data_IF_459074984854
#
_entry.id   IF_459074984854
#
_cell.length_a   1.000
_cell.length_b   1.000
_cell.length_c   1.000
_cell.angle_alpha   90.00
_cell.angle_beta   90.00
_cell.angle_gamma   90.00
#
_symmetry.space_group_name_H-M   'P 1'
#
loop_
_entity.id
_entity.type
_entity.pdbx_description
1 polymer ?
#
# COMPACT_ATOMS: atom_id res chain seq x y z
N UNK A 1 -30.19 -15.42 -6.58
CA UNK A 1 -29.98 -16.04 -5.33
C UNK A 1 -29.05 -15.57 -4.10
N UNK A 2 -29.46 -14.39 -3.42
CA UNK A 2 -28.46 -13.87 -2.41
C UNK A 2 -27.80 -14.28 -1.62
N UNK A 3 -26.52 -14.38 -1.27
CA UNK A 3 -25.84 -15.27 -0.63
C UNK A 3 -27.02 -15.21 1.29
N UNK A 4 -27.31 -14.06 0.99
CA UNK A 4 -28.44 -13.91 2.55
C UNK A 4 -29.14 -14.87 2.65
N UNK A 5 -29.80 -15.99 1.75
CA UNK A 5 -31.04 -16.70 1.30
C UNK A 5 -30.78 -17.73 1.98
N UNK A 6 -29.39 -18.34 1.47
CA UNK A 6 -29.02 -19.32 2.04
C UNK A 6 -28.17 -19.47 3.62
N UNK A 7 -28.68 -20.27 4.50
CA UNK A 7 -28.80 -20.38 5.80
C UNK A 7 -27.34 -22.10 5.73
N UNK A 8 -26.24 -21.93 4.92
CA UNK A 8 -25.39 -22.80 4.90
C UNK A 8 -24.24 -21.81 5.75
N UNK A 9 -23.49 -22.44 6.43
CA UNK A 9 -22.59 -21.98 7.79
C UNK A 9 -21.31 -21.59 6.78
N UNK A 10 -21.30 -20.26 6.23
CA UNK A 10 -20.14 -20.09 5.69
C UNK A 10 -19.43 -19.62 6.98
N UNK A 11 -17.73 -20.05 6.94
CA UNK A 11 -16.71 -19.61 8.08
C UNK A 11 -16.79 -18.21 7.84
N UNK A 12 -16.01 -18.24 9.11
CA UNK A 12 -15.51 -17.03 9.48
C UNK A 12 -15.06 -15.93 8.82
N UNK A 13 -15.07 -14.55 8.49
CA UNK A 13 -13.79 -14.04 7.51
C UNK A 13 -13.28 -13.13 8.17
N UNK A 14 -12.23 -12.98 8.69
CA UNK A 14 -11.54 -11.66 9.28
C UNK A 14 -10.98 -10.49 7.87
N UNK A 15 -10.69 -9.61 8.32
CA UNK A 15 -10.29 -8.03 7.44
C UNK A 15 -9.25 -7.33 8.31
N UNK A 16 -8.14 -7.58 7.51
CA UNK A 16 -6.42 -7.02 8.54
C UNK A 16 -6.20 -5.96 7.39
N UNK A 17 -5.92 -4.70 7.76
CA UNK A 17 -5.10 -3.76 6.79
C UNK A 17 -3.73 -3.57 7.67
N UNK A 18 -2.70 -4.41 7.14
CA UNK A 18 -1.34 -3.57 7.16
C UNK A 18 -0.45 -2.81 6.79
N UNK A 19 -0.78 -1.81 7.65
CA UNK A 19 0.06 -0.44 7.23
C UNK A 19 1.53 -0.35 6.93
N UNK A 20 2.08 -0.53 5.76
CA UNK A 20 3.83 -0.59 5.02
C UNK A 20 4.51 0.26 4.73
N UNK A 21 5.19 1.20 5.56
CA UNK A 21 5.61 2.83 4.77
C UNK A 21 6.26 2.00 3.63
N UNK A 22 6.39 3.58 2.96
CA UNK A 22 7.35 3.33 1.46
C UNK A 22 8.98 3.84 1.80
N UNK A 23 9.71 3.41 0.76
CA UNK A 23 11.17 4.24 1.46
C UNK A 23 11.35 5.71 1.08
N UNK A 24 12.00 6.44 1.30
CA UNK A 24 12.25 7.96 1.03
C UNK A 24 12.21 7.72 -0.65
N UNK A 25 12.80 7.12 -1.40
CA UNK A 25 12.80 7.40 -2.77
C UNK A 25 11.24 7.03 -3.24
N UNK A 26 10.90 6.42 -2.89
CA UNK A 26 9.08 6.06 -3.21
C UNK A 26 8.09 6.74 -2.83
N UNK A 27 8.63 7.70 -1.69
CA UNK A 27 7.82 8.72 -1.29
C UNK A 27 7.94 10.24 -1.96
N UNK A 28 9.78 10.28 -2.51
CA UNK A 28 9.59 11.77 -3.31
C UNK A 28 8.86 11.05 -4.63
N UNK A 29 9.05 10.02 -5.05
CA UNK A 29 8.33 9.72 -6.59
C UNK A 29 6.74 9.68 -6.26
N UNK A 30 6.16 9.19 -5.68
CA UNK A 30 5.15 9.55 -4.58
C UNK A 30 4.41 11.09 -4.64
N UNK A 31 5.46 11.82 -4.55
CA UNK A 31 4.96 13.11 -3.95
C UNK A 31 5.16 13.79 -5.11
N UNK A 32 5.85 13.80 -6.32
CA UNK A 32 6.12 14.55 -7.52
C UNK A 32 4.67 14.17 -8.29
N UNK A 33 4.38 13.16 -8.49
CA UNK A 33 3.23 12.80 -9.21
C UNK A 33 1.57 13.51 -8.54
N UNK A 34 1.90 13.21 -7.58
CA UNK A 34 0.77 13.99 -6.72
C UNK A 34 1.01 15.76 -6.75
N UNK A 35 2.08 16.09 -6.90
CA UNK A 35 1.90 17.69 -7.07
C UNK A 35 1.53 17.39 -9.04
N UNK A 36 1.74 16.80 -9.27
CA UNK A 36 0.81 16.80 -11.21
C UNK A 36 -0.51 16.93 -10.99
N UNK A 37 -1.07 15.35 -10.05
CA UNK A 37 -2.16 15.35 -10.36
C UNK A 37 -3.08 16.94 -9.45
N UNK A 38 -2.63 17.13 -8.33
CA UNK A 38 -2.89 18.52 -7.98
C UNK A 38 -3.29 19.90 -8.76
N UNK A 39 -2.07 20.07 -9.95
CA UNK A 39 -1.57 20.74 -10.90
C UNK A 39 -3.66 20.67 -12.00
N UNK A 40 -3.55 19.37 -12.37
CA UNK A 40 -4.82 19.34 -13.10
C UNK A 40 -6.01 19.50 -12.39
N UNK A 41 -5.81 18.85 -11.09
CA UNK A 41 -7.14 19.46 -9.84
C UNK A 41 -7.80 21.12 -10.28
N UNK A 42 -6.75 21.71 -9.47
CA UNK A 42 -6.47 23.33 -9.85
C UNK A 42 -6.89 23.47 -11.10
N UNK A 43 -6.69 23.11 -12.27
CA UNK A 43 -7.14 23.58 -13.59
C UNK A 43 -8.36 23.45 -13.84
N UNK A 44 -9.08 21.64 -13.44
CA UNK A 44 -10.27 21.68 -13.92
C UNK A 44 -11.40 22.13 -12.67
N UNK A 45 -10.96 22.57 -11.20
CA UNK A 45 -12.08 23.27 -10.76
C UNK A 45 -11.95 25.06 -11.18
N UNK A 46 -11.02 25.39 -11.51
CA UNK A 46 -11.07 26.68 -12.50
C UNK A 46 -11.97 27.04 -13.76
N UNK A 47 -11.86 25.77 -14.48
CA UNK A 47 -12.68 26.02 -15.83
C UNK A 47 -13.97 24.97 -15.74
N UNK A 48 -13.98 24.01 -15.14
CA UNK A 48 -14.87 23.04 -15.04
C UNK A 48 -14.71 21.94 -16.12
N UNK A 49 -13.41 21.83 -16.76
CA UNK A 49 -13.13 21.16 -18.08
C UNK A 49 -12.25 20.92 -18.27
N UNK A 50 -11.00 19.84 -18.56
CA UNK A 50 -10.11 19.09 -19.06
C UNK A 50 -10.16 18.32 -20.04
N UNK A 51 -9.30 18.97 -20.91
CA UNK A 51 -8.74 18.81 -22.79
C UNK A 51 -8.56 16.82 -22.77
N UNK A 52 -8.81 16.11 -23.38
CA UNK A 52 -8.65 14.61 -23.34
C UNK A 52 -7.02 14.40 -23.48
N UNK A 53 -5.75 15.39 -23.60
CA UNK A 53 -4.72 15.18 -23.19
C UNK A 53 -4.42 15.18 -21.52
N UNK A 54 -5.05 16.28 -20.81
CA UNK A 54 -5.24 16.19 -19.65
C UNK A 54 -5.76 15.42 -18.52
N UNK A 55 -7.18 14.90 -19.42
CA UNK A 55 -7.29 13.26 -18.81
C UNK A 55 -6.59 11.84 -18.87
N UNK A 56 -5.85 12.11 -19.51
CA UNK A 56 -4.90 10.95 -19.99
C UNK A 56 -3.74 10.88 -19.32
N UNK A 57 -3.61 12.03 -18.78
CA UNK A 57 -2.01 12.49 -18.10
C UNK A 57 -2.54 12.30 -16.50
N UNK A 58 -4.17 12.58 -16.44
CA UNK A 58 -4.60 12.31 -14.96
C UNK A 58 -4.62 11.20 -14.19
N UNK A 59 -5.13 9.96 -14.70
CA UNK A 59 -5.04 9.08 -15.13
C UNK A 59 -3.76 8.38 -14.92
N UNK A 60 -2.94 8.60 -15.56
CA UNK A 60 -1.59 8.33 -15.67
C UNK A 60 -0.41 8.12 -14.43
N UNK A 61 -0.99 9.88 -13.81
CA UNK A 61 -0.12 9.78 -12.68
C UNK A 61 -1.01 8.94 -11.13
N UNK A 62 -2.46 9.19 -11.32
CA UNK A 62 -2.46 8.41 -10.87
C UNK A 62 -2.44 6.93 -10.63
N UNK A 63 -2.12 6.05 -11.58
CA UNK A 63 -1.50 4.43 -11.72
C UNK A 63 -0.36 4.82 -11.32
N UNK A 64 0.49 5.61 -11.59
CA UNK A 64 2.01 5.89 -11.15
C UNK A 64 2.29 6.27 -9.56
N UNK A 65 0.81 7.00 -9.32
CA UNK A 65 1.27 6.97 -7.84
C UNK A 65 0.99 5.51 -7.09
N UNK A 66 0.09 4.98 -7.45
CA UNK A 66 -0.49 3.27 -7.07
C UNK A 66 1.19 2.48 -7.26
N UNK A 67 1.28 2.83 -8.43
CA UNK A 67 2.56 1.71 -8.69
C UNK A 67 3.47 2.16 -7.43
N UNK A 68 4.15 2.64 -7.52
CA UNK A 68 5.35 3.39 -6.61
C UNK A 68 4.66 2.74 -5.00
N UNK A 69 3.52 2.93 -4.46
CA UNK A 69 3.37 2.54 -3.24
C UNK A 69 3.61 1.28 -2.90
N UNK A 70 3.58 0.26 -4.45
CA UNK A 70 4.17 -0.97 -4.23
C UNK A 70 5.88 -1.23 -4.57
N UNK A 71 6.20 -0.86 -6.05
CA UNK A 71 7.68 -0.98 -5.93
C UNK A 71 8.24 0.01 -7.00
N UNK A 72 9.19 0.90 -7.31
CA UNK A 72 9.57 1.78 -8.18
C UNK A 72 10.46 0.49 -9.43
N UNK A 73 10.18 -0.66 -8.93
CA UNK A 73 10.67 -1.63 -10.29
C UNK A 73 8.93 -1.63 -11.25
N UNK A 74 7.99 -1.70 -10.56
CA UNK A 74 7.46 -1.88 -11.73
C UNK A 74 7.16 -0.40 -12.75
N UNK A 75 7.77 0.66 -12.23
CA UNK A 75 8.21 1.92 -13.61
C UNK A 75 8.75 1.50 -14.46
N UNK A 76 10.50 1.66 -14.02
CA UNK A 76 11.54 1.76 -15.07
C UNK A 76 11.96 0.26 -15.21
N UNK A 77 11.59 -1.08 -14.56
CA UNK A 77 12.38 -2.17 -14.16
C UNK A 77 13.83 -1.88 -13.87
N UNK A 78 14.49 -1.12 -13.64
CA UNK A 78 15.58 -1.08 -12.76
C UNK A 78 15.70 -0.50 -11.07
N UNK A 79 15.45 0.23 -11.29
CA UNK A 79 15.39 0.44 -9.43
C UNK A 79 14.31 -0.49 -9.00
N UNK A 80 14.91 -0.23 -7.30
CA UNK A 80 14.11 -1.52 -6.69
C UNK A 80 13.68 -0.73 -5.39
N UNK A 81 13.49 -0.02 -5.37
CA UNK A 81 13.13 0.51 -3.79
C UNK A 81 11.31 -0.03 -3.57
N UNK A 82 11.75 -0.72 -2.50
CA UNK A 82 10.02 -0.94 -1.97
C UNK A 82 10.19 -2.12 -0.57
N UNK A 83 9.10 -1.96 -0.15
CA UNK A 83 8.93 -2.64 1.45
C UNK A 83 7.98 -3.62 1.32
N UNK A 84 7.01 -3.69 0.12
CA UNK A 84 5.90 -4.43 0.35
C UNK A 84 6.51 -6.17 0.15
N UNK A 85 7.46 -5.49 -0.85
CA UNK A 85 8.07 -6.87 -1.38
C UNK A 85 8.14 -7.86 -0.29
N UNK A 86 9.41 -7.48 0.56
CA UNK A 86 9.89 -7.98 1.49
C UNK A 86 8.94 -8.30 2.75
N UNK A 87 8.08 -7.61 2.75
CA UNK A 87 6.99 -7.79 3.93
C UNK A 87 6.18 -8.77 3.62
N UNK A 88 6.04 -9.13 2.29
CA UNK A 88 4.59 -9.80 1.74
C UNK A 88 5.24 -11.47 1.81
N UNK A 89 6.39 -10.89 1.62
CA UNK A 89 7.13 -12.82 1.61
C UNK A 89 7.55 -13.04 3.00
N UNK A 90 7.91 -12.19 4.00
CA UNK A 90 7.86 -12.53 5.36
C UNK A 90 6.67 -12.89 5.69
N UNK A 91 5.69 -12.43 5.89
CA UNK A 91 4.03 -12.89 6.12
C UNK A 91 3.76 -13.88 5.38
N UNK A 92 3.95 -14.65 4.42
CA UNK A 92 3.76 -15.66 3.34
C UNK A 92 4.53 -16.86 4.09
N UNK A 93 5.72 -16.78 4.51
CA UNK A 93 7.15 -17.29 5.26
C UNK A 93 5.75 -17.90 7.08
N UNK A 94 5.94 -17.13 7.40
CA UNK A 94 5.32 -17.17 8.32
C UNK A 94 3.86 -17.83 8.33
N UNK A 95 3.13 -17.61 7.69
CA UNK A 95 2.03 -18.39 7.23
C UNK A 95 1.92 -20.10 7.24
N UNK A 96 2.84 -20.23 6.21
CA UNK A 96 3.52 -21.51 5.89
C UNK A 96 4.25 -22.55 7.09
N UNK A 97 4.49 -21.68 7.78
CA UNK A 97 5.97 -22.34 8.96
C UNK A 97 4.45 -23.33 9.55
N UNK A 98 3.29 -23.22 9.43
CA UNK A 98 2.32 -23.59 9.91
C UNK A 98 1.88 -25.30 9.19
N UNK A 99 2.07 -26.66 9.40
CA UNK A 99 1.61 -27.50 8.42
C UNK A 99 0.37 -27.41 7.75
N UNK A 100 0.37 -27.64 6.73
CA UNK A 100 -0.99 -27.97 5.77
C UNK A 100 -0.87 -26.41 4.72
N UNK A 101 -0.94 -25.11 5.78
CA UNK A 101 -1.51 -23.54 5.37
C UNK A 101 -0.55 -23.52 3.70
N UNK A 102 -1.93 -22.81 3.13
CA UNK A 102 -1.55 -22.21 2.02
C UNK A 102 -2.22 -20.51 1.49
N UNK A 103 -1.85 -20.00 0.70
CA UNK A 103 -1.69 -18.50 0.67
C UNK A 103 -2.07 -18.35 -1.10
N UNK A 104 -2.78 -17.61 -1.08
CA UNK A 104 -2.98 -16.94 -2.32
C UNK A 104 -2.59 -15.55 -2.08
N UNK A 105 -2.00 -15.19 -3.28
CA UNK A 105 -1.68 -13.42 -3.00
C UNK A 105 -2.26 -13.15 -4.79
N UNK A 106 -2.37 -11.71 -4.04
CA UNK A 106 -3.00 -10.94 -5.50
C UNK A 106 -2.20 -9.56 -5.86
N UNK A 107 -2.28 -9.28 -7.07
CA UNK A 107 -1.60 -7.98 -7.30
C UNK A 107 -2.12 -7.47 -8.67
N UNK A 108 -2.16 -6.02 -9.02
CA UNK A 108 -2.95 -5.89 -10.08
C UNK A 108 -1.63 -5.91 -11.03
N UNK A 109 -0.68 -5.71 -10.77
CA UNK A 109 0.25 -5.20 -11.32
C UNK A 109 2.00 -6.44 -11.47
N UNK A 110 1.50 -7.13 -13.14
CA UNK A 110 2.07 -8.26 -13.07
C UNK A 110 3.94 -8.04 -12.64
N UNK A 111 4.42 -7.03 -13.00
CA UNK A 111 5.58 -6.87 -12.90
C UNK A 111 5.93 -7.08 -10.81
N UNK A 112 4.77 -7.04 -10.19
CA UNK A 112 4.78 -7.08 -8.79
C UNK A 112 4.99 -8.22 -8.25
N UNK A 113 3.79 -9.21 -8.76
CA UNK A 113 3.98 -10.46 -8.86
C UNK A 113 4.81 -11.39 -9.35
N UNK A 114 5.59 -10.53 -10.12
CA UNK A 114 7.10 -11.30 -10.71
C UNK A 114 8.21 -11.13 -10.03
N UNK A 115 8.12 -9.92 -9.33
CA UNK A 115 8.82 -9.57 -7.58
C UNK A 115 9.23 -10.70 -6.72
N UNK A 116 7.94 -10.70 -6.42
CA UNK A 116 7.38 -11.70 -5.06
C UNK A 116 8.02 -13.27 -5.68
N UNK A 117 7.29 -14.01 -7.20
CA UNK A 117 7.67 -14.69 -7.60
C UNK A 117 9.44 -14.77 -6.94
N UNK A 118 10.43 -14.16 -7.48
CA UNK A 118 11.92 -14.29 -7.38
C UNK A 118 12.17 -14.30 -6.07
N UNK A 119 11.65 -13.66 -5.11
CA UNK A 119 11.96 -13.74 -3.97
C UNK A 119 11.61 -15.48 -2.79
N UNK A 120 10.38 -15.49 -3.49
CA UNK A 120 10.05 -17.03 -3.41
C UNK A 120 10.67 -17.95 -4.06
N UNK A 121 11.34 -17.83 -5.09
CA UNK A 121 11.99 -18.71 -5.93
C UNK A 121 13.86 -19.10 -4.97
N UNK A 122 14.11 -17.67 -4.73
CA UNK A 122 15.18 -17.92 -3.49
C UNK A 122 15.39 -18.51 -2.12
N UNK A 123 13.81 -18.19 -1.99
CA UNK A 123 13.34 -18.91 -0.22
C UNK A 123 13.45 -20.51 -0.52
N UNK A 124 13.26 -21.14 -2.14
CA UNK A 124 13.13 -22.12 -1.97
C UNK A 124 11.34 -22.61 -1.71
N UNK A 125 10.88 -21.62 -1.52
CA UNK A 125 8.97 -21.75 -1.31
C UNK A 125 8.48 -22.17 -2.68
N UNK A 126 7.87 -23.15 -2.86
CA UNK A 126 6.89 -23.78 -3.77
C UNK A 126 5.62 -22.65 -4.07
N UNK A 127 5.45 -22.98 -5.26
CA UNK A 127 4.11 -21.78 -5.73
C UNK A 127 3.40 -22.17 -7.16
N UNK A 128 2.44 -21.65 -7.31
CA UNK A 128 1.88 -21.56 -8.75
C UNK A 128 1.77 -20.03 -9.22
N UNK A 129 2.39 -19.86 -10.49
CA UNK A 129 2.13 -18.31 -10.62
C UNK A 129 0.96 -18.31 -12.00
N UNK A 130 -0.27 -16.80 -11.84
CA UNK A 130 -0.87 -17.13 -12.96
C UNK A 130 -0.90 -15.67 -13.04
N UNK A 131 -0.61 -15.30 -14.34
CA UNK A 131 -1.36 -14.01 -14.91
C UNK A 131 -1.69 -14.14 -16.33
N UNK A 132 -2.20 -12.88 -17.02
CA UNK A 132 -3.09 -12.50 -18.07
C UNK A 132 -2.33 -13.55 -19.31
N UNK A 133 -0.81 -13.40 -19.82
CA UNK A 133 -0.38 -14.14 -20.33
C UNK A 133 -0.30 -15.54 -20.51
N UNK A 134 -1.11 -16.50 -19.24
CA UNK A 134 -0.46 -18.09 -19.60
C UNK A 134 -1.98 -18.55 -19.93
N UNK A 135 -1.85 -19.42 -21.31
CA UNK A 135 -2.72 -20.14 -21.76
C UNK A 135 -3.29 -20.84 -20.82
N UNK A 136 -5.31 -20.68 -21.63
CA UNK A 136 -6.06 -21.54 -20.73
C UNK A 136 -6.13 -22.74 -20.41
N UNK A 137 -5.26 -23.43 -21.14
CA UNK A 137 -5.15 -24.82 -21.22
C UNK A 137 -4.16 -25.23 -19.48
N UNK A 138 -3.34 -24.26 -19.84
CA UNK A 138 -2.40 -24.40 -18.43
C UNK A 138 -2.94 -24.19 -17.09
N UNK A 139 -3.81 -22.83 -17.08
CA UNK A 139 -4.21 -22.54 -15.80
C UNK A 139 -5.50 -23.10 -14.96
N UNK A 140 -5.42 -24.45 -15.57
CA UNK A 140 -6.22 -26.02 -14.84
C UNK A 140 -5.19 -26.24 -13.95
N UNK A 141 -4.04 -26.76 -14.79
CA UNK A 141 -2.91 -27.34 -14.27
C UNK A 141 -2.50 -26.38 -12.81
N UNK A 142 -1.90 -25.24 -12.76
CA UNK A 142 -1.92 -24.41 -11.82
C UNK A 142 -2.87 -24.11 -10.83
N UNK A 143 -3.88 -24.49 -11.30
CA UNK A 143 -4.75 -24.65 -9.64
C UNK A 143 -5.08 -25.83 -9.33
N UNK A 144 -5.09 -26.97 -10.09
CA UNK A 144 -5.39 -28.23 -9.75
C UNK A 144 -3.76 -29.15 -9.20
N UNK A 145 -2.81 -28.02 -9.37
CA UNK A 145 -1.20 -28.65 -8.37
C UNK A 145 -1.33 -27.86 -6.95
N UNK A 146 -1.93 -26.71 -6.97
CA UNK A 146 -2.19 -25.85 -5.89
C UNK A 146 -3.10 -26.12 -5.10
N UNK A 147 -4.17 -27.07 -5.66
CA UNK A 147 -5.08 -27.79 -4.82
C UNK A 147 -4.74 -29.06 -4.44
N UNK A 148 -4.06 -29.94 -4.83
CA UNK A 148 -3.54 -30.76 -4.46
C UNK A 148 -2.51 -31.55 -4.17
N UNK A 149 -1.10 -30.72 -4.40
CA UNK A 149 0.61 -30.57 -4.30
C UNK A 149 0.68 -29.69 -2.93
N UNK A 150 1.39 -30.66 -1.85
CA UNK A 150 1.67 -30.66 -0.52
C UNK A 150 2.45 -29.39 -0.74
N UNK A 151 3.60 -29.37 -1.48
CA UNK A 151 4.64 -28.05 -1.84
C UNK A 151 4.52 -27.25 -2.52
N UNK A 152 3.03 -27.14 -3.47
CA UNK A 152 2.49 -26.08 -4.11
C UNK A 152 1.81 -25.31 -3.05
N UNK A 153 2.64 -24.32 -1.92
CA UNK A 153 2.14 -23.69 -1.01
C UNK A 153 1.46 -22.08 -1.18
N UNK A 154 1.97 -21.75 -2.23
CA UNK A 154 1.74 -20.19 -2.68
C UNK A 154 0.74 -19.89 -3.93
N UNK A 155 -0.22 -19.19 -3.83
CA UNK A 155 -1.16 -19.23 -5.46
C UNK A 155 -0.81 -17.42 -5.81
N UNK A 156 0.36 -17.23 -6.97
CA UNK A 156 0.62 -16.09 -7.22
C UNK A 156 -0.45 -15.69 -8.21
N UNK A 157 -1.30 -14.65 -8.31
CA UNK A 157 -2.18 -14.27 -9.64
C UNK A 157 -2.00 -12.68 -9.52
N UNK A 158 -2.46 -12.95 -10.94
CA UNK A 158 -2.89 -11.17 -11.03
C UNK A 158 -4.35 -10.77 -11.20
N UNK A 159 -5.12 -10.15 -11.36
CA UNK A 159 -6.64 -9.95 -11.95
C UNK A 159 -7.12 -10.47 -13.09
N UNK A 160 -6.24 -10.11 -13.88
CA UNK A 160 -6.58 -10.90 -15.35
C UNK A 160 -6.42 -12.14 -15.61
N UNK A 161 -5.89 -12.79 -14.90
CA UNK A 161 -5.93 -14.18 -14.83
C UNK A 161 -7.02 -14.97 -13.81
N UNK A 162 -7.15 -13.72 -12.94
CA UNK A 162 -8.22 -14.73 -12.08
C UNK A 162 -9.37 -15.10 -12.06
N UNK A 163 -10.39 -14.85 -13.68
CA UNK A 163 -11.53 -15.13 -13.45
C UNK A 163 -11.93 -16.50 -13.44
N UNK A 164 -13.04 -16.86 -12.34
CA UNK A 164 -13.60 -18.37 -12.09
C UNK A 164 -12.55 -19.23 -11.30
N UNK A 165 -11.18 -18.92 -10.97
CA UNK A 165 -10.80 -19.71 -10.02
C UNK A 165 -11.84 -20.32 -8.93
N UNK A 166 -10.89 -21.49 -8.42
CA UNK A 166 -11.58 -22.26 -7.20
C UNK A 166 -10.09 -22.15 -6.42
N UNK A 167 -9.75 -21.42 -5.43
CA UNK A 167 -8.72 -21.71 -4.60
C UNK A 167 -9.16 -21.90 -2.98
N UNK A 168 -10.16 -22.64 -2.76
CA UNK A 168 -10.60 -22.84 -1.63
C UNK A 168 -9.40 -24.07 -0.79
N UNK A 169 -8.30 -24.27 -0.92
CA UNK A 169 -7.56 -25.16 -0.12
C UNK A 169 -6.32 -23.83 0.60
N UNK A 170 -6.62 -22.80 0.24
CA UNK A 170 -6.46 -21.74 1.10
C UNK A 170 -6.85 -20.96 2.30
N UNK A 171 -6.93 -20.76 3.07
CA UNK A 171 -7.73 -19.97 3.76
C UNK A 171 -6.93 -18.34 4.21
N UNK A 172 -5.90 -18.02 3.91
CA UNK A 172 -5.64 -17.00 3.77
C UNK A 172 -5.25 -16.13 2.24
N UNK A 173 -5.78 -15.00 2.07
CA UNK A 173 -5.38 -14.21 0.76
C UNK A 173 -4.88 -12.91 1.39
N UNK A 174 -3.67 -12.07 0.62
CA UNK A 174 -2.78 -11.24 0.45
C UNK A 174 -2.96 -10.51 -0.53
N UNK A 175 -3.59 -8.82 -0.90
CA UNK A 175 -3.68 -8.19 -1.44
C UNK A 175 -2.90 -7.01 -0.99
N UNK A 176 -1.68 -7.04 -1.94
CA UNK A 176 -0.71 -6.31 -2.63
C UNK A 176 -1.01 -4.81 -2.31
N UNK A 177 -1.96 -4.85 -3.28
CA UNK A 177 -2.52 -3.40 -3.79
C UNK A 177 -3.95 -3.26 -3.82
N UNK A 178 -4.99 -2.22 -3.57
CA UNK A 178 -6.69 -2.26 -3.47
C UNK A 178 -6.49 -1.76 -4.81
N UNK A 179 -7.37 -2.31 -5.88
CA UNK A 179 -8.38 -1.82 -6.83
C UNK A 179 -9.07 -0.88 -6.28
N UNK A 180 -9.17 0.04 -7.30
CA UNK A 180 -10.26 1.32 -7.00
C UNK A 180 -11.79 0.47 -7.26
N UNK A 181 -12.12 -0.35 -7.78
CA UNK A 181 -13.18 -0.95 -7.44
C UNK A 181 -13.17 -2.07 -6.70
N UNK A 182 -13.74 -1.55 -5.46
CA UNK A 182 -14.03 -2.49 -4.15
C UNK A 182 -14.70 -3.86 -4.83
N UNK A 183 -15.46 -4.14 -6.07
CA UNK A 183 -15.93 -5.23 -6.40
C UNK A 183 -15.10 -6.30 -6.94
N UNK A 184 -13.72 -5.64 -7.46
CA UNK A 184 -12.92 -6.56 -7.46
C UNK A 184 -11.95 -7.15 -6.13
N UNK A 185 -11.91 -6.54 -5.36
CA UNK A 185 -11.39 -6.50 -4.04
C UNK A 185 -12.31 -7.91 -3.79
N UNK A 186 -13.50 -7.75 -3.44
CA UNK A 186 -14.75 -9.03 -3.32
C UNK A 186 -14.73 -9.83 -4.32
N UNK A 187 -13.96 -9.76 -5.51
CA UNK A 187 -13.92 -11.13 -6.71
C UNK A 187 -12.93 -11.77 -5.85
N UNK A 188 -11.50 -11.19 -5.84
CA UNK A 188 -10.22 -11.64 -5.04
C UNK A 188 -10.82 -12.57 -4.03
N UNK A 189 -11.35 -11.99 -3.05
CA UNK A 189 -11.78 -12.53 -1.75
C UNK A 189 -12.61 -13.80 -2.12
N UNK A 190 -13.68 -13.87 -2.99
CA UNK A 190 -14.34 -14.68 -3.96
C UNK A 190 -13.33 -16.06 -4.36
N UNK A 191 -12.26 -16.05 -4.19
CA UNK A 191 -11.86 -17.37 -5.00
C UNK A 191 -11.51 -18.19 -3.95
N UNK A 192 -11.31 -17.73 -2.68
CA UNK A 192 -11.24 -18.70 -1.33
C UNK A 192 -12.45 -18.58 -0.38
N UNK A 193 -13.20 -17.59 -0.70
CA UNK A 193 -14.52 -17.63 0.29
C UNK A 193 -15.81 -17.72 -0.62
N UNK A 194 -16.18 -19.12 -0.60
CA UNK A 194 -16.81 -19.96 -1.52
C UNK A 194 -17.54 -20.90 -0.49
N UNK A 195 -18.75 -21.53 -1.19
CA UNK A 195 -19.32 -22.58 -0.59
C UNK A 195 -18.51 -23.70 -0.58
N UNK A 196 -18.66 -24.29 0.63
CA UNK A 196 -17.13 -25.47 0.72
C UNK A 196 -16.18 -25.39 1.17
N UNK A 197 -15.84 -23.83 1.69
CA UNK A 197 -14.78 -23.68 2.96
C UNK A 197 -15.11 -24.33 3.79
N UNK A 198 -13.88 -24.74 4.07
CA UNK A 198 -14.24 -25.19 5.67
C UNK A 198 -13.10 -24.38 6.98
N UNK A 199 -12.41 -23.61 6.32
CA UNK A 199 -11.26 -22.79 7.58
C UNK A 199 -11.98 -21.18 7.79
N UNK A 200 -11.98 -20.82 8.52
CA UNK A 200 -12.27 -19.33 8.91
C UNK A 200 -11.19 -18.78 7.78
N UNK A 201 -11.49 -17.62 7.46
CA UNK A 201 -10.54 -17.24 6.19
C UNK A 201 -10.00 -15.65 6.68
N UNK A 202 -8.96 -15.53 6.28
CA UNK A 202 -7.62 -13.85 6.69
C UNK A 202 -7.74 -13.35 5.20
N UNK A 203 -8.21 -12.24 5.55
CA UNK A 203 -7.64 -11.33 4.48
C UNK A 203 -6.88 -10.32 4.84
N UNK A 204 -5.77 -9.83 4.42
CA UNK A 204 -4.92 -9.44 4.57
C UNK A 204 -4.72 -8.24 3.34
N UNK A 205 -4.93 -6.95 3.78
CA UNK A 205 -4.59 -5.85 2.88
C UNK A 205 -3.23 -5.24 3.19
N UNK A 206 -2.09 -5.07 1.92
CA UNK A 206 -1.04 -4.75 2.44
C UNK A 206 -1.14 -2.76 2.13
N UNK A 207 -1.08 -1.70 2.63
CA UNK A 207 -1.58 -0.49 2.65
C UNK A 207 -0.75 0.40 3.05
N UNK A 208 -0.40 1.55 2.10
CA UNK A 208 1.06 1.92 2.14
C UNK A 208 0.43 3.63 3.17
N UNK A 209 1.01 4.38 4.06
CA UNK A 209 -0.06 5.16 4.84
C UNK A 209 0.70 6.26 3.81
N UNK A 210 -0.08 7.34 4.21
CA UNK A 210 0.82 8.68 3.74
C UNK A 210 0.36 8.74 2.37
N UNK A 211 -0.36 7.71 1.32
CA UNK A 211 -0.42 7.69 0.34
C UNK A 211 -1.83 7.83 -0.38
N UNK A 212 -1.94 7.60 -1.71
CA UNK A 212 -3.19 7.44 -2.61
C UNK A 212 -3.70 5.94 -2.12
N UNK A 213 -3.69 5.09 -1.44
CA UNK A 213 -3.80 3.63 -1.30
C UNK A 213 -4.56 4.12 0.15
N UNK A 214 -4.30 4.67 1.25
CA UNK A 214 -4.52 5.09 2.45
C UNK A 214 -5.92 5.84 2.20
N UNK A 215 -6.00 6.79 0.84
CA UNK A 215 -7.13 7.94 0.62
C UNK A 215 -8.55 6.84 0.05
N UNK A 216 -7.52 6.10 -1.01
CA UNK A 216 -8.49 4.92 -1.21
C UNK A 216 -9.39 3.79 -0.29
N UNK A 217 -8.58 3.83 0.72
CA UNK A 217 -9.73 2.51 1.76
C UNK A 217 -9.83 3.54 2.19
N UNK A 218 -10.04 4.31 2.72
CA UNK A 218 -11.08 5.59 3.52
C UNK A 218 -12.33 5.74 2.76
N UNK A 219 -12.45 5.93 1.42
CA UNK A 219 -13.19 6.08 0.59
C UNK A 219 -14.11 5.36 -0.12
N UNK A 220 -13.09 4.00 -0.36
CA UNK A 220 -13.76 2.64 -0.84
C UNK A 220 -14.99 2.11 0.13
N UNK A 221 -14.85 2.80 1.39
CA UNK A 221 -16.13 2.18 1.95
C UNK A 221 -17.27 2.70 1.27
N UNK A 222 -17.35 4.07 1.01
CA UNK A 222 -18.60 4.74 0.81
C UNK A 222 -19.32 4.76 -0.70
N UNK A 223 -18.68 4.39 -1.59
CA UNK A 223 -18.95 4.88 -2.91
C UNK A 223 -18.21 3.18 -4.24
N UNK A 224 -19.07 2.21 -4.33
CA UNK A 224 -18.79 1.16 -4.96
C UNK A 224 -19.11 1.29 -6.21
N UNK A 225 -19.96 2.20 -6.67
CA UNK A 225 -20.50 2.39 -8.48
C UNK A 225 -19.80 3.46 -8.98
N UNK A 226 -18.63 4.03 -8.17
CA UNK A 226 -18.02 5.44 -9.17
C UNK A 226 -16.31 4.92 -9.98
N UNK A 227 -15.95 3.84 -9.79
CA UNK A 227 -14.45 3.24 -10.61
C UNK A 227 -15.13 2.18 -11.73
N UNK A 228 -15.99 2.07 -11.66
CA UNK A 228 -16.26 0.86 -12.67
C UNK A 228 -16.12 0.72 -13.92
N UNK A 229 -14.75 -0.08 -14.41
CA UNK A 229 -14.40 0.12 -15.72
C UNK A 229 -13.63 1.54 -16.05
N UNK A 230 -13.23 2.40 -15.14
CA UNK A 230 -12.60 3.32 -15.40
C UNK A 230 -10.89 3.43 -15.66
N UNK A 231 -10.80 3.21 -14.43
CA UNK A 231 -9.03 2.73 -13.58
C UNK A 231 -8.87 1.03 -13.52
N UNK A 232 -9.51 0.44 -13.59
CA UNK A 232 -9.19 -1.00 -13.34
C UNK A 232 -8.76 -2.14 -14.70
N UNK A 233 -9.01 -1.24 -15.78
CA UNK A 233 -8.64 -1.83 -16.60
C UNK A 233 -7.72 -1.64 -17.82
N UNK A 234 -6.58 -0.64 -17.28
CA UNK A 234 -5.37 -0.65 -17.55
C UNK A 234 -5.39 -0.19 -19.13
N UNK A 235 -6.19 -0.33 -20.14
CA UNK A 235 -6.14 -0.39 -21.83
C UNK A 235 -7.36 0.62 -22.09
N UNK A 236 -7.68 1.39 -22.99
CA UNK A 236 -8.93 2.17 -23.60
C UNK A 236 -9.86 3.02 -22.98
N UNK A 237 -9.42 3.45 -21.68
CA UNK A 237 -10.37 4.44 -20.63
C UNK A 237 -10.51 6.02 -21.50
N UNK A 238 -10.77 5.79 -22.49
CA UNK A 238 -10.94 7.06 -23.35
C UNK A 238 -12.36 7.33 -23.73
N UNK A 239 -12.94 6.47 -23.25
CA UNK A 239 -14.58 6.58 -23.06
C UNK A 239 -15.38 6.87 -21.97
N UNK A 240 -14.74 7.48 -21.29
CA UNK A 240 -15.40 8.01 -19.76
C UNK A 240 -16.21 9.08 -20.44
N UNK A 241 -17.78 9.06 -19.42
CA UNK A 241 -18.65 10.63 -19.97
C UNK A 241 -18.34 11.31 -18.90
N UNK A 242 -18.76 12.30 -19.76
CA UNK A 242 -18.54 13.95 -18.72
C UNK A 242 -18.87 13.15 -17.42
N UNK A 243 -20.10 13.13 -16.91
CA UNK A 243 -20.69 12.75 -15.36
C UNK A 243 -20.06 11.99 -14.72
N UNK A 244 -19.39 10.99 -15.25
CA UNK A 244 -18.61 9.72 -15.09
C UNK A 244 -17.41 10.39 -14.34
N UNK A 245 -16.50 11.60 -15.32
CA UNK A 245 -15.53 11.67 -14.81
C UNK A 245 -15.71 13.15 -13.86
N UNK A 246 -16.55 13.50 -14.24
CA UNK A 246 -16.77 14.93 -13.09
C UNK A 246 -17.21 14.32 -11.69
N UNK A 247 -18.01 12.98 -11.70
CA UNK A 247 -18.12 12.56 -9.91
C UNK A 247 -16.72 12.10 -9.46
N UNK A 248 -15.48 11.16 -10.48
CA UNK A 248 -14.48 10.73 -10.57
C UNK A 248 -13.82 12.00 -9.75
N UNK A 249 -13.81 13.28 -10.54
CA UNK A 249 -12.85 15.01 -9.95
C UNK A 249 -12.79 14.94 -8.61
N UNK A 250 -14.62 14.91 -8.67
CA UNK A 250 -14.40 15.63 -6.97
C UNK A 250 -14.23 14.52 -5.78
N UNK A 251 -14.15 13.27 -6.79
CA UNK A 251 -13.68 12.06 -5.14
C UNK A 251 -11.85 12.35 -5.02
N UNK A 252 -11.45 12.69 -6.27
CA UNK A 252 -9.92 12.44 -6.78
C UNK A 252 -9.61 13.96 -5.93
N UNK A 253 -9.95 15.13 -6.21
CA UNK A 253 -10.14 16.43 -5.49
C UNK A 253 -10.54 16.40 -4.14
N UNK A 254 -11.02 15.48 -3.56
CA UNK A 254 -10.84 15.49 -2.05
C UNK A 254 -10.35 14.84 -1.50
N UNK A 255 -9.54 13.49 -2.22
CA UNK A 255 -8.34 13.22 -1.83
C UNK A 255 -6.70 13.70 -1.53
N UNK A 256 -6.92 14.53 -2.24
CA UNK A 256 -5.71 15.91 -2.52
C UNK A 256 -5.90 16.66 -1.43
N UNK A 257 -6.90 16.76 -0.86
CA UNK A 257 -7.04 18.02 0.07
C UNK A 257 -6.45 17.48 1.70
N UNK A 258 -7.63 16.38 1.87
CA UNK A 258 -7.55 16.00 2.63
C UNK A 258 -5.82 15.37 3.46
N UNK A 259 -5.01 15.37 2.49
CA UNK A 259 -2.97 14.86 2.27
C UNK A 259 -2.75 16.36 3.13
N UNK A 260 -3.26 17.33 2.02
CA UNK A 260 -2.65 18.68 2.82
C UNK A 260 -2.73 19.63 3.90
N UNK A 261 -4.21 19.26 4.45
CA UNK A 261 -4.45 19.40 5.90
C UNK A 261 -3.59 18.61 6.87
N UNK A 262 -3.74 17.41 6.39
CA UNK A 262 -2.72 16.32 7.34
C UNK A 262 -1.49 16.49 7.09
N UNK A 263 -0.74 17.44 5.78
CA UNK A 263 0.64 17.61 6.35
C UNK A 263 0.80 19.09 6.45
N UNK A 264 0.13 20.18 6.36
CA UNK A 264 -0.45 21.37 7.52
C UNK A 264 -0.02 21.06 8.80
N UNK A 265 -0.71 20.21 8.94
CA UNK A 265 -0.63 19.98 10.32
C UNK A 265 0.46 18.99 11.40
N UNK A 266 0.90 18.29 10.42
CA UNK A 266 2.17 17.75 11.21
C UNK A 266 3.48 18.74 11.22
N UNK A 267 3.78 19.41 10.04
CA UNK A 267 4.29 20.59 9.47
C UNK A 267 4.54 21.48 10.57
N UNK A 268 2.96 21.67 11.18
CA UNK A 268 2.75 22.50 12.47
C UNK A 268 3.05 21.81 13.89
N UNK A 269 3.34 20.54 14.08
CA UNK A 269 3.59 19.56 14.94
C UNK A 269 5.36 19.58 15.22
N UNK A 270 5.71 19.69 14.00
CA UNK A 270 7.54 19.29 14.15
C UNK A 270 7.90 20.89 14.18
N UNK A 271 7.40 21.73 13.94
CA UNK A 271 7.78 23.00 14.06
C UNK A 271 7.59 23.80 15.22
N UNK A 272 6.47 23.13 16.08
CA UNK A 272 6.30 23.43 17.53
C UNK A 272 7.37 22.83 18.85
N UNK A 273 7.30 21.37 18.17
CA UNK A 273 8.71 20.30 18.82
C UNK A 273 9.80 21.26 18.44
N UNK A 274 10.27 21.59 17.09
CA UNK A 274 11.75 22.35 17.36
C UNK A 274 11.84 23.27 17.95
N UNK A 275 10.71 24.15 18.17
CA UNK A 275 10.42 25.22 19.50
C UNK A 275 10.56 24.91 20.50
N UNK A 276 10.17 24.27 21.02
CA UNK A 276 10.29 23.41 22.50
C UNK A 276 11.56 22.82 23.07
N UNK A 277 12.81 22.16 21.64
CA UNK A 277 13.68 21.62 22.42
C UNK A 277 14.62 23.00 22.09
N UNK A 278 14.48 24.07 21.35
CA UNK A 278 15.22 25.07 21.32
C UNK A 278 15.10 25.88 22.42
N UNK A 279 14.19 26.19 23.06
CA UNK A 279 14.07 26.84 24.15
C UNK A 279 14.36 25.94 25.76
N UNK A 280 14.21 24.50 25.59
CA UNK A 280 14.98 23.66 26.36
C UNK A 280 16.12 23.78 26.35
N UNK A 281 16.83 23.95 25.24
CA UNK A 281 18.62 24.02 25.31
C UNK A 281 19.00 25.45 25.84
N UNK A 282 18.10 26.29 25.36
CA UNK A 282 18.06 28.07 25.65
C UNK A 282 18.40 27.80 27.84
N UNK A 283 17.91 27.14 28.11
CA UNK A 283 17.14 27.33 29.45
C UNK A 283 18.22 26.58 30.34
N UNK A 284 18.78 25.28 29.58
CA UNK A 284 19.86 24.37 30.18
C UNK A 284 21.27 25.30 30.16
N UNK A 285 21.48 26.08 28.81
CA UNK A 285 22.59 26.76 28.71
C UNK A 285 22.66 28.20 29.34
N UNK A 286 21.74 28.93 30.06
CA UNK A 286 21.65 29.69 30.86
C UNK A 286 21.73 29.59 32.87
N UNK A 287 21.36 28.37 32.63
CA UNK A 287 21.46 27.51 33.98
C UNK A 287 23.17 27.23 34.06
N UNK A 288 23.95 26.98 33.34
CA UNK A 288 25.22 26.58 33.30
C UNK A 288 26.11 27.73 33.73
N UNK A 289 25.81 28.80 33.68
CA UNK A 289 26.15 30.12 33.38
C UNK A 289 26.23 30.80 34.89
N UNK A 290 25.14 30.28 35.33
CA UNK A 290 25.23 31.24 36.83
C UNK A 290 25.78 30.50 38.35
N UNK A 291 26.89 29.88 37.55
CA UNK A 291 28.01 29.09 39.03
C UNK A 291 29.19 29.31 38.81
N UNK A 292 29.92 30.39 38.03
CA UNK A 292 31.25 30.58 38.03
C UNK A 292 31.46 32.18 38.48
N UNK A 293 30.69 32.64 39.32
CA UNK A 293 31.54 33.91 39.84
C UNK A 293 31.35 33.59 41.68
N UNK A 294 32.06 32.97 42.49
CA UNK A 294 32.06 33.21 43.93
C UNK A 294 33.30 32.47 44.22
N UNK A 295 34.25 32.78 44.25
CA UNK A 295 35.52 32.56 45.53
C UNK A 295 37.28 33.27 44.91
N UNK A 296 37.47 34.45 45.44
CA UNK A 296 38.17 35.05 45.41
C UNK A 296 38.20 35.31 47.25
N UNK A 297 38.87 35.08 47.51
CA UNK A 297 40.30 35.78 48.95
C UNK A 297 40.42 34.66 49.77
N UNK A 298 41.66 34.51 50.11
CA UNK A 298 42.26 34.68 51.13
C UNK A 298 43.87 33.70 51.16
N UNK A 299 44.71 34.72 50.79
CA UNK A 299 45.87 34.16 51.35
C UNK A 299 46.25 34.16 53.03
N UNK A 300 47.35 33.49 53.56
CA UNK A 300 48.07 33.84 54.18
C UNK A 300 49.77 33.47 53.96
N UNK A 301 50.30 34.15 54.06
CA UNK A 301 51.92 34.22 53.82
C UNK A 301 52.22 33.24 55.40
N UNK A 302 53.76 32.52 54.67
CA UNK A 302 54.94 32.49 55.37
C UNK A 302 54.87 31.04 56.06
N UNK A 303 56.68 30.45 56.07
CA UNK A 303 57.88 30.66 56.27
C UNK A 303 58.39 29.34 56.15
N UNK A 304 59.56 30.10 55.27
CA UNK A 304 61.11 29.53 55.71
C UNK A 304 61.49 27.98 56.09
N UNK A 305 62.18 27.14 55.66
CA UNK A 305 63.64 26.82 56.02
C UNK A 305 63.81 25.89 56.13
N UNK A 306 64.87 25.24 54.73
CA UNK A 306 66.06 24.33 55.34
C UNK A 306 65.91 23.25 55.27
N UNK A 307 66.60 22.38 54.30
CA UNK A 307 67.34 20.81 54.45
C UNK A 307 67.35 20.67 52.53
#
# INVERSE_FOLDING_TARGET
>A
RRKKDVKLQMPERSDKNLVIPMTNEQMEMHQEWQNQVRLLILKWRRMHFLSDKDRKRLLLFLSQMRMVCDSSYILDQKTRYDTKVDECVNIISDIISEEGEKVVVFSQWERMTRLIAKELEKKEIGFEYLHGGVPSEKRKNLVDNFMNEPSSRVFLSTDAGSTGLNLQSAATIINIDLPWNPAVLEQRIGRIYRLGQQNNIQVINLVTPDSIEQEMLGKLRFKTSMFEGVLDDGEDSVFITDDKFSKMMETVSGMVEEDEETEKARNKHKSNENKEEVSIQQQTNSSSNGESVSNRSSQPKDLVAQG
#
